data_IF_288430470109
#
_entry.id   IF_288430470109
#
_cell.length_a   1.000
_cell.length_b   1.000
_cell.length_c   1.000
_cell.angle_alpha   90.00
_cell.angle_beta   90.00
_cell.angle_gamma   90.00
#
_symmetry.space_group_name_H-M   'P 1'
#
loop_
_entity.id
_entity.type
_entity.pdbx_description
1 polymer ?
#
# COMPACT_ATOMS: atom_id res chain seq x y z
N UNK A 1 8.35 -13.23 -47.11
CA UNK A 1 7.71 -14.47 -46.19
C UNK A 1 8.37 -14.43 -44.68
N UNK A 2 7.54 -13.28 -43.99
CA UNK A 2 8.02 -13.00 -42.30
C UNK A 2 8.26 -14.57 -42.02
N UNK A 3 10.07 -14.22 -41.23
CA UNK A 3 10.17 -15.58 -40.61
C UNK A 3 9.47 -15.24 -39.37
N UNK A 4 8.20 -16.12 -38.90
CA UNK A 4 7.80 -16.22 -37.51
C UNK A 4 9.25 -16.91 -36.67
N UNK A 5 9.32 -16.09 -35.77
CA UNK A 5 10.37 -16.27 -34.62
C UNK A 5 9.66 -17.70 -34.03
N UNK A 6 10.61 -17.93 -33.47
CA UNK A 6 10.33 -19.63 -33.03
C UNK A 6 9.55 -19.20 -31.44
N UNK A 7 10.37 -18.14 -31.00
CA UNK A 7 9.60 -17.89 -29.60
C UNK A 7 8.10 -17.85 -29.58
N UNK A 8 7.39 -17.06 -31.36
CA UNK A 8 5.67 -16.78 -31.31
C UNK A 8 5.23 -18.25 -31.24
N UNK A 9 5.79 -19.45 -32.11
CA UNK A 9 5.01 -20.65 -32.45
C UNK A 9 5.16 -21.33 -30.34
N UNK A 10 6.04 -20.93 -29.83
CA UNK A 10 6.04 -21.65 -28.36
C UNK A 10 4.97 -20.98 -27.64
N UNK A 11 4.89 -19.66 -27.70
CA UNK A 11 3.98 -18.28 -27.05
C UNK A 11 2.31 -18.98 -27.58
N UNK A 12 2.32 -19.30 -28.88
CA UNK A 12 0.81 -19.93 -29.50
C UNK A 12 0.62 -21.35 -29.03
N UNK A 13 1.56 -22.08 -28.85
CA UNK A 13 1.29 -23.19 -28.38
C UNK A 13 1.48 -23.54 -26.97
N UNK A 14 1.70 -23.35 -25.79
CA UNK A 14 1.49 -22.49 -24.48
C UNK A 14 -0.24 -21.83 -24.16
N UNK A 15 0.01 -20.88 -24.72
CA UNK A 15 -1.76 -20.32 -24.68
C UNK A 15 -2.61 -21.06 -25.00
N UNK A 16 -2.64 -22.01 -26.47
CA UNK A 16 -3.35 -22.93 -26.33
C UNK A 16 -3.54 -24.13 -25.47
N UNK A 17 -2.58 -24.78 -25.15
CA UNK A 17 -2.53 -25.28 -24.13
C UNK A 17 -3.26 -24.69 -22.75
N UNK A 18 -3.23 -23.86 -22.49
CA UNK A 18 -3.80 -22.78 -21.44
C UNK A 18 -4.92 -22.91 -21.71
N UNK A 19 -5.19 -22.13 -22.16
CA UNK A 19 -6.75 -22.48 -22.78
C UNK A 19 -7.36 -23.74 -22.82
N UNK A 20 -6.50 -24.93 -23.52
CA UNK A 20 -7.66 -25.98 -23.44
C UNK A 20 -7.27 -26.54 -22.16
N UNK A 21 -6.52 -26.37 -21.28
CA UNK A 21 -7.15 -26.55 -19.89
C UNK A 21 -7.88 -25.90 -19.28
N UNK A 22 -7.72 -24.50 -19.51
CA UNK A 22 -9.20 -23.85 -18.54
C UNK A 22 -10.42 -24.04 -19.33
N UNK A 23 -10.98 -24.47 -21.01
CA UNK A 23 -11.66 -25.32 -20.94
C UNK A 23 -11.98 -26.85 -20.80
N UNK A 24 -11.39 -27.62 -20.25
CA UNK A 24 -11.23 -28.51 -19.30
C UNK A 24 -11.76 -28.63 -18.15
N UNK A 25 -11.28 -27.90 -17.42
CA UNK A 25 -11.49 -27.66 -16.13
C UNK A 25 -12.96 -26.80 -15.92
N UNK A 26 -13.43 -25.97 -16.80
CA UNK A 26 -14.42 -24.96 -16.85
C UNK A 26 -15.39 -26.21 -17.09
N UNK A 27 -15.63 -27.03 -18.24
CA UNK A 27 -16.34 -28.09 -18.33
C UNK A 27 -16.64 -28.56 -16.31
N UNK A 28 -15.40 -29.01 -15.82
CA UNK A 28 -15.53 -30.14 -14.53
C UNK A 28 -15.79 -29.38 -13.51
N UNK A 29 -16.22 -27.81 -13.95
CA UNK A 29 -17.02 -27.27 -13.01
C UNK A 29 -16.06 -26.73 -11.55
N UNK A 30 -14.59 -27.36 -11.94
CA UNK A 30 -13.98 -26.80 -10.70
C UNK A 30 -13.26 -25.39 -10.85
N UNK A 31 -14.08 -24.68 -11.54
CA UNK A 31 -13.08 -22.94 -11.39
C UNK A 31 -14.49 -22.18 -11.22
N UNK A 32 -14.22 -20.95 -10.82
CA UNK A 32 -15.40 -19.96 -10.75
C UNK A 32 -16.29 -19.36 -11.59
N UNK A 33 -17.24 -19.38 -11.52
CA UNK A 33 -18.38 -18.92 -12.65
C UNK A 33 -18.11 -17.60 -13.33
N UNK A 34 -17.82 -17.33 -14.31
CA UNK A 34 -17.74 -15.83 -14.61
C UNK A 34 -18.69 -15.24 -14.64
N UNK A 35 -20.22 -16.11 -14.52
CA UNK A 35 -21.28 -15.41 -14.94
C UNK A 35 -21.95 -15.14 -13.20
N UNK A 36 -22.77 -13.90 -13.09
CA UNK A 36 -23.11 -13.57 -11.95
C UNK A 36 -23.95 -14.85 -11.01
N UNK A 37 -23.29 -15.33 -9.60
CA UNK A 37 -24.05 -16.46 -9.21
C UNK A 37 -24.75 -15.88 -7.61
N UNK A 38 -25.56 -16.51 -7.43
CA UNK A 38 -26.69 -16.59 -6.03
C UNK A 38 -26.30 -16.80 -5.09
N UNK A 39 -25.40 -15.87 -4.30
CA UNK A 39 -25.05 -16.03 -2.52
C UNK A 39 -26.19 -16.46 -2.36
N UNK A 40 -26.47 -17.16 -1.33
CA UNK A 40 -27.91 -17.37 -0.03
C UNK A 40 -26.31 -17.11 1.35
N UNK A 41 -26.62 -16.33 1.99
CA UNK A 41 -26.07 -15.96 3.01
C UNK A 41 -27.70 -15.89 4.25
N UNK A 42 -27.44 -17.03 4.92
CA UNK A 42 -28.04 -17.18 6.18
C UNK A 42 -27.96 -16.76 7.42
N UNK A 43 -28.30 -15.48 7.93
CA UNK A 43 -28.07 -14.97 9.30
C UNK A 43 -29.24 -15.09 10.23
N UNK A 44 -29.29 -15.59 11.53
CA UNK A 44 -30.44 -16.11 11.93
C UNK A 44 -30.03 -14.53 13.27
N UNK A 45 -31.55 -13.92 13.19
CA UNK A 45 -31.25 -12.86 13.99
C UNK A 45 -32.64 -12.76 15.07
N UNK A 46 -32.69 -12.60 16.25
CA UNK A 46 -33.45 -13.19 17.99
C UNK A 46 -34.07 -11.94 17.66
N UNK A 47 -35.61 -12.64 17.08
CA UNK A 47 -36.83 -12.12 17.83
C UNK A 47 -36.97 -11.37 19.22
N UNK A 48 -37.37 -10.38 19.02
CA UNK A 48 -37.03 -9.35 20.61
C UNK A 48 -38.73 -8.79 20.38
N UNK A 49 -39.57 -9.10 21.55
CA UNK A 49 -41.46 -8.46 21.60
C UNK A 49 -40.57 -6.78 22.31
N UNK A 50 -41.44 -6.57 22.16
CA UNK A 50 -42.00 -4.82 22.12
C UNK A 50 -41.38 -4.52 24.11
N UNK A 51 -40.56 -5.78 24.53
CA UNK A 51 -39.79 -5.20 26.16
C UNK A 51 -38.38 -6.02 26.07
N UNK A 52 -38.29 -6.12 24.72
CA UNK A 52 -36.93 -6.74 25.15
C UNK A 52 -36.28 -7.61 25.07
N UNK A 53 -37.51 -8.99 25.57
CA UNK A 53 -37.14 -10.10 25.46
C UNK A 53 -37.47 -10.68 24.27
N UNK A 54 -36.57 -11.21 23.85
CA UNK A 54 -36.07 -12.75 23.00
C UNK A 54 -36.90 -13.30 22.98
N UNK A 55 -38.04 -13.92 21.89
CA UNK A 55 -39.21 -14.72 22.08
C UNK A 55 -39.08 -15.47 20.97
N UNK A 56 -38.10 -15.61 19.93
CA UNK A 56 -37.51 -16.43 18.92
C UNK A 56 -36.40 -16.19 18.02
N UNK A 57 -36.17 -17.29 17.03
CA UNK A 57 -35.66 -16.71 16.27
C UNK A 57 -35.57 -17.04 14.95
N UNK A 58 -35.10 -15.97 14.05
CA UNK A 58 -35.86 -15.33 12.70
C UNK A 58 -34.36 -15.87 11.79
N UNK A 59 -34.42 -17.11 10.90
CA UNK A 59 -33.73 -17.58 9.89
C UNK A 59 -33.61 -15.89 8.64
N UNK A 60 -33.44 -14.94 8.69
CA UNK A 60 -32.95 -14.24 7.68
C UNK A 60 -32.33 -14.79 5.99
N UNK A 61 -32.68 -15.18 4.92
CA UNK A 61 -31.98 -16.14 4.19
C UNK A 61 -32.29 -14.55 2.91
N UNK A 62 -31.06 -14.00 3.16
CA UNK A 62 -30.76 -13.14 1.88
C UNK A 62 -30.50 -13.62 0.50
N UNK A 63 -30.99 -13.66 -0.52
CA UNK A 63 -30.07 -14.57 -1.96
C UNK A 63 -29.73 -12.78 -2.70
N UNK A 64 -28.15 -12.87 -2.55
CA UNK A 64 -27.59 -11.40 -3.58
C UNK A 64 -26.74 -12.22 -4.50
N UNK A 65 -27.59 -11.33 -6.00
CA UNK A 65 -26.56 -12.07 -6.90
C UNK A 65 -25.09 -11.09 -6.76
N UNK A 66 -24.11 -12.29 -6.68
CA UNK A 66 -22.97 -11.77 -6.59
C UNK A 66 -22.00 -11.77 -7.97
N UNK A 67 -21.58 -10.67 -8.77
CA UNK A 67 -20.78 -10.36 -9.65
C UNK A 67 -19.29 -10.78 -9.08
N UNK A 68 -19.01 -11.30 -8.15
CA UNK A 68 -17.48 -11.53 -7.59
C UNK A 68 -16.46 -12.31 -8.42
N UNK A 69 -17.31 -13.36 -8.99
CA UNK A 69 -16.96 -14.58 -10.25
C UNK A 69 -16.30 -13.71 -11.41
N UNK A 70 -17.08 -12.54 -11.71
CA UNK A 70 -16.68 -11.96 -13.26
C UNK A 70 -15.56 -10.90 -12.75
N UNK A 71 -15.13 -10.20 -11.32
CA UNK A 71 -14.42 -9.56 -11.03
C UNK A 71 -13.05 -10.56 -10.87
N UNK A 72 -13.31 -11.93 -10.45
CA UNK A 72 -12.42 -12.56 -10.38
C UNK A 72 -11.21 -13.24 -11.37
N UNK A 73 -12.25 -13.13 -12.75
CA UNK A 73 -11.82 -13.73 -13.84
C UNK A 73 -11.27 -12.43 -14.36
N UNK A 74 -11.47 -10.72 -14.17
CA UNK A 74 -10.92 -9.74 -15.06
C UNK A 74 -9.35 -9.37 -13.90
N UNK A 75 -9.57 -9.76 -12.32
CA UNK A 75 -8.53 -9.67 -11.82
C UNK A 75 -7.24 -11.33 -12.37
N UNK A 76 -7.60 -12.07 -12.40
CA UNK A 76 -6.95 -13.46 -13.08
C UNK A 76 -6.11 -12.94 -14.75
N UNK A 77 -6.90 -12.21 -15.37
CA UNK A 77 -7.00 -12.04 -16.80
C UNK A 77 -5.55 -10.79 -16.50
N UNK A 78 -5.79 -9.58 -15.77
CA UNK A 78 -4.95 -8.80 -15.48
C UNK A 78 -3.81 -9.02 -14.52
N UNK A 79 -3.67 -10.15 -13.97
CA UNK A 79 -2.55 -10.76 -13.80
C UNK A 79 -1.80 -11.03 -14.29
N UNK A 80 -2.40 -12.83 -15.67
CA UNK A 80 -1.83 -12.87 -16.46
C UNK A 80 -1.06 -12.03 -17.56
N UNK A 81 -1.51 -11.00 -17.76
CA UNK A 81 -1.28 -9.55 -18.46
C UNK A 81 0.07 -9.35 -18.07
N UNK A 82 -0.29 -9.12 -16.57
CA UNK A 82 1.20 -8.52 -15.68
C UNK A 82 2.57 -9.89 -15.71
N UNK A 83 2.13 -10.91 -15.57
CA UNK A 83 3.44 -12.33 -15.63
C UNK A 83 3.81 -12.24 -16.73
N UNK A 84 3.17 -11.56 -18.20
CA UNK A 84 3.54 -11.76 -19.00
C UNK A 84 4.74 -10.99 -19.52
N UNK A 85 5.31 -10.06 -18.54
CA UNK A 85 6.08 -9.60 -18.81
C UNK A 85 7.90 -10.83 -18.53
N UNK A 86 7.47 -11.10 -17.55
CA UNK A 86 8.76 -12.73 -17.68
C UNK A 86 9.31 -13.19 -19.07
N UNK A 87 8.22 -13.07 -20.11
CA UNK A 87 8.27 -14.07 -21.19
C UNK A 87 8.92 -12.80 -22.24
N UNK A 88 8.93 -11.78 -21.96
CA UNK A 88 9.60 -10.90 -22.91
C UNK A 88 8.35 -9.50 -23.29
N UNK A 89 8.81 -8.47 -23.21
CA UNK A 89 7.64 -6.78 -23.99
C UNK A 89 6.85 -7.36 -24.70
N UNK A 90 5.14 -7.88 -23.79
CA UNK A 90 4.70 -8.20 -25.00
C UNK A 90 2.93 -6.29 -24.92
N UNK A 91 2.75 -6.83 -25.83
CA UNK A 91 1.91 -5.91 -26.07
C UNK A 91 0.73 -6.13 -25.03
N UNK A 92 0.11 -7.23 -24.69
CA UNK A 92 -0.32 -7.26 -23.24
C UNK A 92 -0.10 -6.72 -21.88
N UNK A 93 1.30 -6.63 -21.76
CA UNK A 93 2.03 -6.39 -20.17
C UNK A 93 1.70 -4.46 -20.23
N UNK A 94 2.03 -3.81 -21.93
CA UNK A 94 2.16 -2.69 -21.72
C UNK A 94 0.58 -2.32 -21.98
N UNK A 95 -0.36 -2.57 -22.08
CA UNK A 95 -2.12 -2.41 -22.11
C UNK A 95 -2.47 -2.89 -20.63
N UNK A 96 -1.43 -3.49 -19.70
CA UNK A 96 -1.98 -4.06 -18.23
C UNK A 96 -1.26 -2.55 -17.86
N UNK A 97 0.31 -2.01 -17.83
CA UNK A 97 0.87 -0.96 -17.40
C UNK A 97 0.04 0.36 -17.67
N UNK A 98 -0.30 0.93 -18.71
CA UNK A 98 -0.96 2.08 -19.13
C UNK A 98 -2.34 1.87 -18.57
N UNK A 99 -3.24 1.01 -18.18
CA UNK A 99 -4.28 0.35 -17.58
C UNK A 99 -4.12 0.73 -16.06
N UNK A 100 -3.12 0.23 -15.58
CA UNK A 100 -3.02 0.59 -14.40
C UNK A 100 -2.10 1.62 -13.42
N UNK A 101 -1.22 2.71 -14.55
CA UNK A 101 -1.01 3.88 -14.36
C UNK A 101 -2.18 4.67 -14.51
N UNK A 102 -3.23 5.04 -15.64
CA UNK A 102 -4.09 5.41 -15.28
C UNK A 102 -4.99 5.45 -14.80
N UNK A 103 -5.00 4.32 -14.18
CA UNK A 103 -6.46 3.90 -12.93
C UNK A 103 -5.96 4.76 -11.80
N UNK A 104 -4.64 4.36 -11.28
CA UNK A 104 -4.36 5.34 -10.29
C UNK A 104 -4.17 6.46 -10.64
N UNK A 105 -3.37 6.92 -11.67
CA UNK A 105 -3.20 8.71 -11.61
C UNK A 105 -4.88 8.73 -11.21
N UNK A 106 -6.26 8.65 -12.23
CA UNK A 106 -7.22 9.15 -11.82
C UNK A 106 -8.07 8.66 -10.50
N UNK A 107 -7.78 8.01 -9.81
CA UNK A 107 -8.13 7.26 -8.29
C UNK A 107 -7.72 8.70 -7.72
N UNK A 108 -6.56 8.93 -7.63
CA UNK A 108 -5.42 9.99 -6.58
C UNK A 108 -6.33 11.09 -6.99
N UNK A 109 -6.40 11.34 -8.81
CA UNK A 109 -7.08 13.03 -8.85
C UNK A 109 -8.39 12.95 -8.46
N UNK A 110 -9.26 12.26 -8.78
CA UNK A 110 -10.54 12.11 -7.67
C UNK A 110 -10.42 12.16 -6.37
N UNK A 111 -9.62 11.36 -5.79
CA UNK A 111 -10.02 11.69 -4.33
C UNK A 111 -9.32 12.92 -3.85
N UNK A 112 -8.26 13.75 -4.67
CA UNK A 112 -7.44 15.07 -4.03
C UNK A 112 -8.58 15.75 -4.50
N UNK A 113 -9.81 15.58 -5.31
CA UNK A 113 -10.52 16.81 -5.84
C UNK A 113 -11.60 16.84 -4.75
N UNK A 114 -12.13 15.56 -4.47
CA UNK A 114 -13.05 15.21 -3.49
C UNK A 114 -12.93 15.52 -2.21
N UNK A 115 -11.71 15.00 -1.64
CA UNK A 115 -11.81 14.50 -0.16
C UNK A 115 -10.60 15.97 0.49
N UNK A 116 -9.70 16.25 -1.18
CA UNK A 116 -8.76 17.47 -0.61
C UNK A 116 -9.24 19.19 -0.44
N UNK A 117 -9.73 19.10 -1.99
CA UNK A 117 -9.74 20.65 -2.32
C UNK A 117 -11.25 21.13 -2.15
N UNK A 118 -12.36 20.17 -2.08
CA UNK A 118 -13.27 20.33 -2.06
C UNK A 118 -13.75 20.83 -0.42
N UNK A 119 -13.51 20.14 0.45
CA UNK A 119 -13.54 20.91 1.94
C UNK A 119 -12.12 21.50 2.06
N UNK A 120 -11.27 21.56 2.12
CA UNK A 120 -10.38 22.33 2.16
C UNK A 120 -9.80 24.18 1.59
N UNK A 121 -10.20 23.93 0.21
CA UNK A 121 -10.14 25.54 0.12
C UNK A 121 -11.72 25.75 -0.49
N UNK A 122 -12.45 24.72 -0.93
CA UNK A 122 -14.11 25.42 -0.94
C UNK A 122 -14.36 25.75 0.36
N UNK A 123 -14.54 25.31 0.92
CA UNK A 123 -15.15 24.76 1.97
C UNK A 123 -14.75 26.16 3.25
N UNK A 124 -13.36 26.85 3.22
CA UNK A 124 -12.72 27.50 3.84
C UNK A 124 -13.03 28.95 3.01
N UNK A 125 -13.10 29.37 1.54
CA UNK A 125 -13.55 29.72 1.25
C UNK A 125 -15.22 30.11 0.97
N UNK A 126 -16.00 29.15 0.49
CA UNK A 126 -17.35 29.60 0.39
C UNK A 126 -18.34 28.63 1.46
N UNK A 127 -17.84 28.78 2.50
CA UNK A 127 -18.60 27.18 3.57
C UNK A 127 -19.97 27.14 3.23
N UNK A 128 -20.85 28.20 2.76
CA UNK A 128 -22.03 28.00 2.95
C UNK A 128 -22.89 27.27 1.64
N UNK A 129 -21.71 27.50 0.22
CA UNK A 129 -22.09 26.90 -0.87
C UNK A 129 -21.39 25.40 -1.19
N UNK A 130 -20.45 25.14 -0.47
CA UNK A 130 -20.21 23.65 -0.33
C UNK A 130 -20.89 22.95 0.81
N UNK A 131 -21.71 23.63 1.82
CA UNK A 131 -22.46 23.03 2.57
C UNK A 131 -23.90 22.41 1.69
N UNK A 132 -24.16 22.87 1.30
CA UNK A 132 -25.31 23.06 -0.07
C UNK A 132 -24.78 21.73 -1.17
N UNK A 133 -24.25 21.97 -1.34
CA UNK A 133 -23.66 20.84 -2.36
C UNK A 133 -22.96 19.29 -1.42
N UNK A 134 -22.28 19.57 -0.86
CA UNK A 134 -22.23 17.96 0.42
C UNK A 134 -22.40 18.52 1.66
N UNK A 135 -23.54 17.95 2.28
CA UNK A 135 -24.37 18.78 3.22
C UNK A 135 -23.16 17.22 4.71
N UNK A 136 -23.14 17.91 5.79
CA UNK A 136 -22.12 17.30 6.66
C UNK A 136 -20.42 17.35 6.31
N UNK A 137 -20.03 17.83 5.61
CA UNK A 137 -18.55 17.89 5.44
C UNK A 137 -17.75 18.60 6.51
N UNK A 138 -18.29 19.69 7.03
CA UNK A 138 -17.64 20.64 7.97
C UNK A 138 -18.63 20.85 8.72
N UNK A 139 -18.43 20.36 9.94
CA UNK A 139 -18.98 20.98 11.45
C UNK A 139 -18.92 22.08 11.72
N UNK A 140 -19.73 23.16 11.86
CA UNK A 140 -20.06 24.52 11.82
C UNK A 140 -20.40 25.21 10.29
N UNK A 141 -20.29 25.14 9.50
CA UNK A 141 -20.32 25.87 8.01
C UNK A 141 -21.26 26.92 8.09
N UNK A 142 -22.11 26.81 8.96
CA UNK A 142 -23.50 27.98 9.45
C UNK A 142 -22.46 29.00 10.49
N UNK A 143 -21.67 29.46 10.72
CA UNK A 143 -20.95 30.72 11.34
C UNK A 143 -19.56 30.98 10.86
N UNK A 144 -19.11 29.93 9.69
CA UNK A 144 -17.91 29.87 9.51
C UNK A 144 -17.93 30.86 8.40
N UNK A 145 -17.08 32.06 8.21
CA UNK A 145 -16.99 33.45 7.66
C UNK A 145 -15.58 33.14 6.61
N UNK A 146 -15.92 33.68 5.19
CA UNK A 146 -15.05 33.66 4.35
C UNK A 146 -13.65 33.64 4.60
N UNK A 147 -12.72 32.85 4.40
CA UNK A 147 -11.05 33.21 5.10
C UNK A 147 -10.49 33.37 3.86
N UNK A 148 -10.19 35.00 3.25
CA UNK A 148 -9.45 34.88 2.37
C UNK A 148 -8.13 35.02 2.23
N UNK A 149 -7.62 34.31 3.25
CA UNK A 149 -5.72 33.62 3.54
C UNK A 149 -6.04 32.75 2.05
N UNK A 150 -7.17 31.71 2.11
CA UNK A 150 -7.21 30.67 1.11
C UNK A 150 -7.24 30.92 0.03
N UNK A 151 -7.12 32.36 -0.74
CA UNK A 151 -7.11 32.41 -2.13
C UNK A 151 -5.54 32.85 -2.36
N UNK A 152 -4.68 32.74 -1.69
CA UNK A 152 -3.29 32.35 -1.98
C UNK A 152 -3.14 30.86 -2.31
N UNK A 153 -3.73 29.78 -1.86
CA UNK A 153 -3.69 28.41 -2.07
C UNK A 153 -4.46 28.35 -3.16
N UNK A 154 -5.65 28.62 -3.52
CA UNK A 154 -6.45 28.57 -4.66
C UNK A 154 -5.19 29.04 -5.97
N UNK A 155 -4.65 30.52 -6.07
CA UNK A 155 -3.69 31.20 -6.99
C UNK A 155 -2.69 29.80 -7.14
N UNK A 156 -2.29 29.44 -6.11
CA UNK A 156 -0.88 28.26 -6.24
C UNK A 156 -1.68 26.60 -6.71
N UNK A 157 -2.62 26.40 -6.56
CA UNK A 157 -3.47 25.32 -7.08
C UNK A 157 -3.82 25.54 -8.07
N UNK A 158 -4.17 27.19 -9.21
CA UNK A 158 -4.65 27.09 -10.50
C UNK A 158 -2.98 26.89 -11.04
N UNK A 159 -2.33 27.77 -10.69
CA UNK A 159 -0.65 27.68 -11.06
C UNK A 159 -0.67 26.47 -11.71
N UNK A 160 -0.65 25.30 -10.73
CA UNK A 160 -0.65 23.91 -10.61
C UNK A 160 -1.56 23.39 -12.26
N UNK A 161 -2.01 23.88 -12.65
CA UNK A 161 -3.02 23.45 -13.47
C UNK A 161 -2.44 24.02 -14.89
N UNK A 162 -2.00 24.99 -14.95
CA UNK A 162 -0.61 25.47 -16.04
C UNK A 162 0.64 24.66 -16.17
N UNK A 163 0.52 23.59 -15.67
CA UNK A 163 1.30 22.54 -15.57
C UNK A 163 0.57 21.94 -17.28
N UNK A 164 -0.69 21.63 -17.33
CA UNK A 164 -1.28 20.60 -18.52
C UNK A 164 -0.78 21.77 -20.09
N UNK A 165 -0.39 22.64 -20.07
CA UNK A 165 -0.03 23.69 -21.10
C UNK A 165 0.83 23.96 -21.13
N UNK A 166 1.90 23.29 -22.25
CA UNK A 166 3.45 23.05 -22.32
C UNK A 166 4.21 24.73 -22.10
N UNK A 167 3.36 25.82 -22.88
CA UNK A 167 3.59 27.19 -22.94
C UNK A 167 3.33 27.86 -21.59
N UNK A 168 3.15 27.92 -20.25
CA UNK A 168 2.84 28.35 -19.44
C UNK A 168 3.43 27.62 -17.93
N UNK A 169 3.82 26.26 -18.21
CA UNK A 169 3.88 25.20 -17.14
C UNK A 169 5.56 26.16 -16.30
N UNK A 170 6.06 26.91 -16.80
CA UNK A 170 6.73 27.59 -15.58
C UNK A 170 6.64 28.07 -14.82
N UNK A 171 5.42 28.71 -14.92
CA UNK A 171 4.34 29.51 -13.34
C UNK A 171 4.45 28.55 -12.31
N UNK A 172 4.07 27.23 -13.13
CA UNK A 172 4.15 25.85 -12.53
C UNK A 172 4.92 25.24 -11.35
N UNK A 173 6.02 26.15 -11.42
CA UNK A 173 7.49 25.41 -10.78
C UNK A 173 7.44 26.30 -9.19
N UNK A 174 6.74 27.84 -8.82
CA UNK A 174 6.99 28.15 -7.86
C UNK A 174 5.81 27.32 -6.68
N UNK A 175 4.73 26.76 -7.53
CA UNK A 175 3.80 25.61 -6.90
C UNK A 175 4.36 24.67 -6.25
N UNK A 176 5.19 24.16 -7.44
CA UNK A 176 5.76 22.53 -7.01
C UNK A 176 7.18 23.03 -5.64
N UNK A 177 7.61 24.44 -5.40
CA UNK A 177 8.15 24.44 -5.02
C UNK A 177 7.98 24.94 -3.40
N UNK A 178 6.69 25.20 -3.31
CA UNK A 178 5.87 25.07 -2.26
C UNK A 178 5.30 24.01 -1.52
N UNK A 179 5.03 23.56 -2.10
CA UNK A 179 5.03 21.95 -1.67
C UNK A 179 6.28 20.78 -1.42
N UNK A 180 6.81 20.77 -2.57
CA UNK A 180 8.10 20.34 -1.81
C UNK A 180 8.54 20.60 -0.76
N UNK A 181 8.90 22.16 -0.58
CA UNK A 181 9.30 22.84 0.69
C UNK A 181 8.66 22.39 2.06
N UNK A 182 7.23 22.38 1.64
CA UNK A 182 6.45 22.08 2.60
C UNK A 182 6.57 20.55 3.13
N UNK A 183 6.24 19.66 2.09
CA UNK A 183 6.32 18.13 2.62
C UNK A 183 7.67 17.54 2.88
N UNK A 184 8.94 18.43 2.48
CA UNK A 184 10.18 17.86 3.11
C UNK A 184 10.25 18.39 4.59
N UNK A 185 9.67 19.75 4.69
CA UNK A 185 9.58 20.23 6.21
C UNK A 185 9.10 19.76 7.40
N UNK A 186 7.76 19.09 6.70
CA UNK A 186 7.28 18.05 7.83
C UNK A 186 7.57 17.09 7.56
N UNK A 187 8.17 16.18 6.80
CA UNK A 187 8.59 14.80 6.80
C UNK A 187 10.12 15.11 7.94
N UNK A 188 10.96 16.13 7.68
CA UNK A 188 12.30 16.22 8.40
C UNK A 188 11.56 16.43 9.70
N UNK A 189 10.87 17.17 10.16
CA UNK A 189 10.12 17.52 11.52
C UNK A 189 9.58 16.05 12.20
N UNK A 190 8.59 15.61 11.65
CA UNK A 190 8.21 14.62 11.62
C UNK A 190 9.09 12.80 12.01
N UNK A 191 10.27 13.13 11.20
CA UNK A 191 11.62 12.11 11.27
C UNK A 191 12.34 12.39 13.02
N UNK A 192 12.59 13.84 12.94
CA UNK A 192 13.36 14.24 13.65
C UNK A 192 12.37 13.60 15.54
N UNK A 193 11.25 14.22 15.70
CA UNK A 193 10.61 13.95 16.74
C UNK A 193 9.84 12.65 16.61
N UNK A 194 9.55 11.61 15.73
CA UNK A 194 9.38 10.29 15.93
C UNK A 194 10.54 9.99 15.55
N UNK A 195 10.89 9.33 14.91
CA UNK A 195 11.89 8.04 14.05
C UNK A 195 12.87 8.14 15.33
N UNK A 196 13.93 9.37 14.84
CA UNK A 196 15.05 9.92 15.71
C UNK A 196 14.82 10.05 17.16
N UNK A 197 13.97 10.32 17.83
CA UNK A 197 13.83 10.80 19.25
C UNK A 197 13.36 8.95 19.54
N UNK A 198 12.53 8.73 18.71
CA UNK A 198 12.80 7.03 19.55
C UNK A 198 13.26 5.95 19.08
N UNK A 199 14.27 6.14 18.60
CA UNK A 199 16.15 5.63 18.26
C UNK A 199 16.62 5.92 19.41
N UNK A 200 16.92 7.44 20.24
CA UNK A 200 17.49 7.76 20.92
C UNK A 200 17.06 6.91 22.56
N UNK A 201 15.69 7.08 22.73
CA UNK A 201 15.25 6.61 23.37
C UNK A 201 15.07 4.98 24.16
N UNK A 202 15.22 4.39 22.63
CA UNK A 202 15.05 2.95 22.78
C UNK A 202 16.59 2.37 23.17
N UNK A 203 17.98 3.29 22.45
CA UNK A 203 18.54 3.29 23.41
C UNK A 203 19.10 3.31 24.91
N UNK A 204 18.21 4.35 25.53
CA UNK A 204 18.04 4.65 26.84
C UNK A 204 17.27 3.61 27.87
N UNK A 205 17.21 2.51 26.97
CA UNK A 205 16.11 1.01 27.91
C UNK A 205 17.33 0.33 28.95
N UNK A 206 16.62 0.48 29.84
CA UNK A 206 16.76 -0.40 31.03
C UNK A 206 17.63 -2.44 30.65
N UNK A 207 19.24 -1.92 30.89
CA UNK A 207 19.67 -2.96 30.43
C UNK A 207 19.70 -4.32 31.30
N UNK A 208 18.89 -4.33 32.67
CA UNK A 208 18.00 -4.88 32.84
C UNK A 208 16.54 -5.23 33.11
N UNK A 209 15.66 -6.06 31.84
CA UNK A 209 14.57 -6.15 31.96
C UNK A 209 13.61 -7.17 33.01
N UNK A 210 13.22 -6.52 33.88
CA UNK A 210 12.07 -7.26 34.66
C UNK A 210 11.09 -7.06 34.18
N UNK A 211 9.77 -8.47 33.55
CA UNK A 211 8.87 -8.48 32.93
C UNK A 211 8.27 -9.10 34.01
N UNK A 212 6.94 -8.15 34.41
CA UNK A 212 5.96 -8.98 35.99
C UNK A 212 6.89 -9.30 37.13
N UNK A 213 7.77 -8.61 37.37
CA UNK A 213 8.22 -9.12 38.55
C UNK A 213 9.23 -10.03 38.74
N UNK A 214 9.75 -10.57 37.53
CA UNK A 214 10.48 -11.70 37.51
C UNK A 214 11.74 -11.27 35.78
N UNK A 215 13.48 -11.77 36.31
CA UNK A 215 13.99 -11.46 35.11
C UNK A 215 13.85 -12.05 33.98
N UNK A 216 13.67 -11.18 33.30
CA UNK A 216 13.81 -11.49 31.62
C UNK A 216 14.84 -11.94 31.37
N UNK A 217 15.59 -13.01 31.08
CA UNK A 217 16.96 -13.05 30.12
C UNK A 217 16.43 -12.62 29.11
N UNK A 218 15.78 -12.57 28.26
CA UNK A 218 15.76 -12.01 26.76
C UNK A 218 15.56 -11.13 26.45
N UNK A 219 14.74 -10.08 27.07
CA UNK A 219 14.64 -8.58 27.27
C UNK A 219 16.23 -8.24 27.78
N UNK A 220 16.81 -8.70 28.94
CA UNK A 220 17.78 -8.50 29.56
C UNK A 220 19.28 -8.59 28.05
N UNK A 221 19.07 -9.49 27.33
CA UNK A 221 19.95 -10.08 26.38
C UNK A 221 19.67 -9.09 25.10
N UNK A 222 18.77 -8.81 24.86
CA UNK A 222 18.13 -7.91 23.59
C UNK A 222 18.62 -6.20 24.11
N UNK A 223 18.31 -5.85 24.79
CA UNK A 223 18.82 -4.50 25.27
C UNK A 223 20.31 -4.29 25.69
N UNK A 224 21.34 -5.38 25.96
CA UNK A 224 22.44 -5.77 25.85
C UNK A 224 23.19 -5.63 23.92
N UNK A 225 22.68 -6.32 23.69
CA UNK A 225 23.11 -6.43 21.78
C UNK A 225 22.81 -5.00 21.41
N UNK A 226 21.55 -4.40 21.58
CA UNK A 226 21.62 -3.19 20.74
C UNK A 226 22.54 -1.83 21.63
N UNK A 227 22.74 -2.41 22.85
CA UNK A 227 23.76 -1.25 23.52
C UNK A 227 24.96 -1.39 23.25
N UNK A 228 25.41 -2.71 23.05
CA UNK A 228 26.58 -3.11 22.53
C UNK A 228 26.93 -2.86 20.89
N UNK A 229 26.03 -2.75 20.08
CA UNK A 229 25.56 -3.01 19.03
C UNK A 229 25.88 -1.11 18.35
N UNK A 230 25.35 -0.84 19.46
CA UNK A 230 25.32 0.95 19.46
C UNK A 230 26.98 1.89 19.36
N UNK A 231 27.33 0.87 20.63
CA UNK A 231 28.65 1.29 20.49
C UNK A 231 29.31 1.08 20.12
N UNK A 232 29.83 -0.43 19.21
CA UNK A 232 30.59 -0.66 18.16
C UNK A 232 30.28 0.35 16.98
N UNK A 233 29.40 0.27 16.57
CA UNK A 233 28.52 0.72 15.45
C UNK A 233 29.14 2.66 15.66
N UNK A 234 29.08 3.33 16.54
CA UNK A 234 29.84 4.45 16.73
C UNK A 234 31.05 3.90 16.54
N UNK A 235 31.62 3.44 17.31
CA UNK A 235 33.08 3.18 16.82
C UNK A 235 33.84 2.90 16.17
N UNK A 236 32.91 2.23 14.89
CA UNK A 236 33.21 2.05 13.59
C UNK A 236 33.09 3.17 12.44
N UNK A 237 32.38 3.99 13.21
CA UNK A 237 31.90 5.33 11.93
C UNK A 237 32.46 6.50 12.56
N UNK A 238 33.28 6.31 14.02
CA UNK A 238 34.72 7.39 14.49
C UNK A 238 35.14 7.55 14.04
N UNK A 239 35.39 7.88 12.76
CA UNK A 239 36.69 8.61 11.49
C UNK A 239 38.08 8.90 12.67
N UNK A 240 37.49 9.81 13.43
CA UNK A 240 38.55 11.02 14.16
C UNK A 240 40.19 9.69 15.14
N UNK A 241 39.84 8.71 14.84
CA UNK A 241 40.89 7.99 15.60
C UNK A 241 41.93 6.92 14.93
N UNK A 242 42.55 6.48 14.77
CA UNK A 242 43.60 5.51 14.49
C UNK A 242 42.99 3.98 15.30
N UNK A 243 42.62 2.69 14.57
CA UNK A 243 41.96 2.16 14.67
C UNK A 243 42.64 0.72 15.39
N UNK A 244 43.87 1.30 15.75
CA UNK A 244 44.72 0.18 16.71
C UNK A 244 44.29 -0.39 18.01
N UNK A 245 44.91 -1.52 18.46
CA UNK A 245 44.37 -2.33 19.35
C UNK A 245 42.69 -2.76 19.75
N UNK A 246 42.34 -2.23 20.67
CA UNK A 246 41.10 -2.70 21.52
C UNK A 246 40.20 -2.23 20.73
N UNK A 247 40.27 -0.97 20.19
CA UNK A 247 38.88 0.00 19.10
C UNK A 247 39.28 -0.37 18.27
N UNK A 248 40.45 -1.20 17.38
CA UNK A 248 40.19 -2.00 16.12
C UNK A 248 39.06 -3.28 15.91
N UNK A 249 39.46 -3.91 17.41
CA UNK A 249 38.40 -5.06 16.95
C UNK A 249 36.72 -4.97 17.25
N UNK A 250 36.69 -3.62 18.25
CA UNK A 250 35.28 -3.24 18.70
C UNK A 250 34.48 -2.64 16.92
N UNK A 251 35.73 -1.90 16.42
CA UNK A 251 35.40 -1.52 14.91
C UNK A 251 34.77 -2.93 14.44
N UNK A 252 36.06 -4.15 14.30
CA UNK A 252 35.24 -4.83 13.52
C UNK A 252 34.16 -5.62 13.83
N UNK A 253 34.17 -5.85 15.08
CA UNK A 253 32.27 -6.39 15.69
C UNK A 253 31.39 -5.42 14.89
N UNK A 254 31.34 -4.02 15.17
CA UNK A 254 30.38 -3.48 14.85
C UNK A 254 30.08 -3.08 13.30
N UNK A 255 31.63 -3.72 12.34
CA UNK A 255 30.87 -4.05 10.88
C UNK A 255 30.20 -5.11 10.82
N UNK A 256 30.72 -6.13 11.81
CA UNK A 256 29.90 -7.53 11.65
C UNK A 256 28.48 -7.28 11.66
N UNK A 257 28.18 -6.43 12.89
CA UNK A 257 26.73 -6.11 13.56
C UNK A 257 25.98 -5.16 12.32
N UNK A 258 26.90 -4.39 11.99
CA UNK A 258 26.30 -3.15 10.84
C UNK A 258 25.49 -4.00 9.54
N UNK A 259 26.69 -4.80 8.71
CA UNK A 259 26.38 -6.12 7.76
C UNK A 259 25.17 -7.18 8.25
N UNK A 260 25.03 -7.64 9.10
CA UNK A 260 23.69 -8.65 9.77
C UNK A 260 22.57 -7.67 9.05
N UNK A 261 22.59 -6.38 10.42
CA UNK A 261 21.10 -5.29 10.25
C UNK A 261 20.81 -5.10 8.87
N UNK A 262 22.12 -4.67 8.06
CA UNK A 262 21.87 -3.87 6.71
C UNK A 262 21.31 -5.21 5.46
N UNK A 263 21.31 -6.27 5.86
CA UNK A 263 21.74 -7.69 5.19
C UNK A 263 20.03 -8.46 5.80
N UNK A 264 19.60 -8.07 6.77
CA UNK A 264 18.03 -8.29 7.20
C UNK A 264 16.90 -7.25 6.96
N UNK A 265 17.74 -5.75 7.01
CA UNK A 265 16.72 -4.97 6.19
C UNK A 265 16.68 -5.25 4.56
N UNK A 266 17.79 -5.38 3.85
CA UNK A 266 17.45 -6.07 2.60
C UNK A 266 16.77 -7.83 2.31
N UNK A 267 16.97 -7.93 3.39
CA UNK A 267 16.68 -9.74 2.97
C UNK A 267 14.25 -9.33 2.81
N UNK A 268 14.27 -8.44 4.36
CA UNK A 268 13.01 -8.18 4.28
C UNK A 268 12.40 -7.59 3.46
N UNK A 269 13.34 -6.87 2.48
CA UNK A 269 12.18 -5.74 1.27
C UNK A 269 12.31 -6.82 0.08
N UNK A 270 13.53 -7.84 -0.26
CA UNK A 270 13.09 -9.24 -1.03
C UNK A 270 12.10 -9.91 -0.77
N UNK A 271 12.06 -10.09 0.68
CA UNK A 271 10.85 -10.99 0.96
C UNK A 271 9.41 -10.25 0.98
N UNK A 272 8.97 -9.09 1.09
CA UNK A 272 8.56 -8.64 0.60
C UNK A 272 7.76 -8.62 -0.87
N UNK A 273 8.82 -8.58 -1.80
CA UNK A 273 8.28 -8.51 -3.18
C UNK A 273 8.38 -9.94 -3.35
N UNK A 274 9.03 -11.31 -2.92
CA UNK A 274 8.41 -12.58 -3.01
C UNK A 274 6.84 -12.38 -2.41
N UNK A 275 6.82 -12.09 -1.11
CA UNK A 275 5.06 -12.65 -0.47
C UNK A 275 3.86 -11.69 -1.48
N UNK A 276 4.60 -10.60 -2.27
CA UNK A 276 3.59 -10.54 -3.46
C UNK A 276 3.13 -11.67 -4.36
N UNK A 277 4.20 -11.88 -4.82
CA UNK A 277 3.97 -12.71 -6.26
C UNK A 277 3.65 -14.03 -5.73
N UNK A 278 3.78 -14.51 -4.10
CA UNK A 278 3.12 -15.72 -4.06
C UNK A 278 1.59 -15.56 -3.31
N UNK A 279 1.20 -14.18 -3.21
CA UNK A 279 -0.33 -13.66 -3.00
C UNK A 279 -0.80 -13.87 -4.78
N UNK A 280 -0.34 -13.30 -5.50
CA UNK A 280 -0.39 -13.51 -6.64
C UNK A 280 -0.93 -14.93 -7.61
N UNK A 281 -0.05 -15.57 -6.80
CA UNK A 281 0.16 -17.33 -7.66
C UNK A 281 -0.93 -18.09 -6.83
N UNK A 282 -1.14 -17.49 -5.31
CA UNK A 282 -2.21 -17.96 -4.25
C UNK A 282 -3.77 -17.57 -5.00
N UNK A 283 -3.97 -16.62 -5.39
CA UNK A 283 -5.00 -15.77 -6.23
C UNK A 283 -5.42 -16.73 -7.12
N UNK A 284 -4.77 -16.84 -8.11
CA UNK A 284 -4.47 -17.66 -9.02
C UNK A 284 -4.68 -19.03 -9.32
N UNK A 285 -3.98 -19.76 -8.27
CA UNK A 285 -4.04 -21.36 -8.57
C UNK A 285 -5.69 -22.27 -7.00
N UNK A 286 -5.68 -21.10 -6.43
CA UNK A 286 -6.57 -21.25 -5.29
C UNK A 286 -7.73 -20.73 -5.17
N UNK A 287 -8.05 -19.58 -5.38
CA UNK A 287 -9.70 -18.76 -5.25
C UNK A 287 -9.62 -18.71 -6.78
N UNK A 288 -9.01 -18.73 -8.30
CA UNK A 288 -9.58 -18.86 -9.53
C UNK A 288 -9.51 -20.23 -9.74
N UNK A 289 -8.68 -20.71 -10.10
CA UNK A 289 -8.73 -22.47 -10.58
C UNK A 289 -9.15 -22.93 -9.97
N UNK A 290 -8.94 -23.16 -8.11
CA UNK A 290 -9.69 -24.23 -7.18
C UNK A 290 -8.91 -25.15 -7.34
N UNK A 291 -7.55 -24.86 -7.59
CA UNK A 291 -5.94 -26.44 -7.28
C UNK A 291 -5.76 -27.01 -6.24
N UNK A 292 -5.77 -25.65 -5.07
CA UNK A 292 -5.27 -25.60 -3.90
C UNK A 292 -6.78 -25.27 -2.86
N UNK A 293 -6.60 -26.73 -1.74
CA UNK A 293 -7.55 -26.14 -1.07
C UNK A 293 -7.50 -25.26 -0.19
N UNK A 294 -8.29 -24.12 -0.25
CA UNK A 294 -8.21 -22.36 0.84
C UNK A 294 -8.23 -23.32 2.02
#
# INVERSE_FOLDING_TARGET
>A
MPKIKPLTIVVTLVLAGLVAFLLIRAASGKMVAPWPTTETTSSVEPVTNQFGMVIGEKTVTETHTSFAGFWMWVGAALTLCIMSFLYRDNPFYRFAEHLFVGVSAAYWMVLGFWAVLVPNLFGSLAPKTVEAMLPGIIPDAANASPQFHYLIALVLGLLLLARLFEGVAVYSRWALAFIVGTTAGLYFVNYLKSDFMNQVAATIMPLVSVTNGDFSLAGTFGALVIFVGVMCGLIYFFFSTEHSGVFGVASRVGIWILMISFGASFGFTVMGRIALLVGRMEFLFGDWLNLIPS
#
